data_IF_097309581264
#
_entry.id   IF_097309581264
#
_cell.length_a   1.000
_cell.length_b   1.000
_cell.length_c   1.000
_cell.angle_alpha   90.00
_cell.angle_beta   90.00
_cell.angle_gamma   90.00
#
_symmetry.space_group_name_H-M   'P 1'
#
loop_
_entity.id
_entity.type
_entity.pdbx_description
1 polymer ?
#
# COMPACT_ATOMS: atom_id res chain seq x y z
N UNK A 1 13.58 3.11 11.15
CA UNK A 1 13.65 3.77 10.21
C UNK A 1 12.81 4.48 9.57
N UNK A 2 11.36 4.25 9.74
CA UNK A 2 11.07 6.20 9.27
C UNK A 2 11.09 7.16 9.86
N UNK A 3 11.17 7.18 11.19
CA UNK A 3 11.46 8.31 11.84
C UNK A 3 13.18 8.95 11.83
N UNK A 4 14.03 7.95 11.87
CA UNK A 4 15.34 8.08 11.18
C UNK A 4 15.26 8.71 9.87
N UNK A 5 14.86 8.44 8.85
CA UNK A 5 14.53 9.48 7.74
C UNK A 5 13.96 10.33 7.43
N UNK A 6 13.39 10.78 8.34
CA UNK A 6 12.54 12.24 8.50
C UNK A 6 13.63 13.03 9.04
N UNK A 7 13.87 12.50 10.25
CA UNK A 7 14.87 13.31 10.90
C UNK A 7 16.38 13.53 9.77
N UNK A 8 16.59 12.65 9.20
CA UNK A 8 17.96 13.14 8.11
C UNK A 8 17.38 13.63 7.14
N UNK A 9 16.38 14.09 6.64
CA UNK A 9 15.83 14.26 6.01
C UNK A 9 15.18 15.78 5.87
N UNK A 10 15.33 16.45 6.87
CA UNK A 10 14.34 17.42 7.61
C UNK A 10 14.78 18.75 7.12
N UNK A 11 16.38 18.84 6.40
CA UNK A 11 17.14 20.07 5.66
C UNK A 11 16.80 19.87 3.63
N UNK A 12 16.30 18.79 3.33
CA UNK A 12 16.06 18.32 2.15
C UNK A 12 14.50 17.34 2.00
N UNK A 13 13.74 18.42 0.78
CA UNK A 13 12.40 17.66 0.47
C UNK A 13 12.74 16.98 -0.25
N UNK A 14 13.46 16.54 -1.08
CA UNK A 14 13.96 16.10 -2.12
C UNK A 14 14.14 14.20 -1.58
N UNK A 15 14.66 14.59 -0.63
CA UNK A 15 15.37 13.39 0.07
C UNK A 15 13.74 12.47 1.09
N UNK A 16 13.14 13.31 1.14
CA UNK A 16 11.89 12.83 2.17
C UNK A 16 10.72 12.62 1.25
N UNK A 17 11.24 12.94 -0.57
CA UNK A 17 10.27 11.84 -1.13
C UNK A 17 10.84 10.57 -1.30
N UNK A 18 11.91 10.66 -1.81
CA UNK A 18 13.15 9.31 -1.92
C UNK A 18 12.77 8.40 -0.99
N UNK A 19 12.58 8.32 0.35
CA UNK A 19 12.79 7.89 1.42
C UNK A 19 11.16 7.46 2.06
N UNK A 20 9.93 7.66 1.29
CA UNK A 20 8.76 7.70 1.82
C UNK A 20 8.24 6.70 0.52
N UNK A 21 9.04 6.76 -0.92
CA UNK A 21 8.96 6.08 -1.84
C UNK A 21 9.77 4.83 -1.50
N UNK A 22 10.70 5.00 -1.20
CA UNK A 22 11.44 3.68 -0.47
C UNK A 22 10.80 2.84 0.03
N UNK A 23 10.05 3.42 1.24
CA UNK A 23 8.93 2.97 1.92
C UNK A 23 7.89 1.83 1.38
N UNK A 24 7.43 2.42 0.35
CA UNK A 24 6.32 1.81 -0.20
C UNK A 24 6.79 0.50 -1.16
N UNK A 25 8.22 0.22 -1.58
CA UNK A 25 8.73 -0.85 -2.26
C UNK A 25 8.83 -2.05 -0.66
N UNK A 26 9.34 -1.55 0.10
CA UNK A 26 9.59 -2.36 1.29
C UNK A 26 8.27 -3.01 2.24
N UNK A 27 7.12 -2.32 2.20
CA UNK A 27 5.95 -2.72 2.53
C UNK A 27 5.48 -4.17 2.24
N UNK A 28 4.97 -4.52 1.40
CA UNK A 28 4.63 -5.50 0.70
C UNK A 28 5.77 -7.01 1.29
N UNK A 29 7.33 -6.57 1.56
CA UNK A 29 7.67 -7.39 2.09
C UNK A 29 8.06 -7.40 3.70
N UNK A 30 7.80 -6.30 4.19
CA UNK A 30 7.19 -6.44 5.73
C UNK A 30 5.67 -7.08 5.62
N UNK A 31 4.58 -6.83 4.95
CA UNK A 31 3.51 -7.22 5.37
C UNK A 31 3.48 -9.04 5.19
N UNK A 32 4.32 -9.17 4.05
CA UNK A 32 4.55 -10.93 3.88
C UNK A 32 5.32 -11.53 5.14
N UNK A 33 5.81 -11.25 6.12
CA UNK A 33 6.64 -11.41 6.96
C UNK A 33 5.32 -11.30 8.40
N UNK A 34 4.16 -10.44 8.18
CA UNK A 34 3.44 -10.64 9.52
C UNK A 34 2.54 -11.31 8.90
N UNK A 35 1.77 -11.70 7.49
CA UNK A 35 1.17 -13.17 6.98
C UNK A 35 1.28 -14.37 7.25
N UNK A 36 3.01 -14.82 7.45
CA UNK A 36 3.53 -15.78 7.34
C UNK A 36 3.42 -15.90 9.15
N UNK A 37 3.36 -15.45 10.35
CA UNK A 37 3.47 -15.18 11.72
C UNK A 37 2.08 -15.25 11.99
N UNK A 38 0.86 -14.87 11.20
CA UNK A 38 -0.24 -14.65 11.94
C UNK A 38 -0.50 -16.23 11.29
N UNK A 39 -0.55 -16.97 10.18
CA UNK A 39 -0.89 -18.38 10.06
C UNK A 39 0.01 -19.44 10.71
N UNK A 40 1.08 -19.37 11.01
CA UNK A 40 1.50 -20.06 11.83
C UNK A 40 1.25 -20.34 13.74
N UNK A 41 0.72 -18.60 14.07
CA UNK A 41 0.11 -18.52 15.24
C UNK A 41 -1.22 -19.63 15.66
N UNK A 42 -2.13 -19.32 14.49
CA UNK A 42 -3.56 -20.21 14.04
C UNK A 42 -2.59 -21.96 14.30
N UNK A 43 -2.00 -22.29 13.87
CA UNK A 43 -1.88 -23.29 14.12
C UNK A 43 -1.10 -23.93 14.61
N UNK A 44 -1.15 -23.59 16.16
CA UNK A 44 -0.21 -23.73 16.89
C UNK A 44 1.28 -24.19 16.96
N UNK A 45 1.95 -23.86 15.72
CA UNK A 45 3.21 -24.06 15.86
C UNK A 45 4.16 -23.40 16.39
N UNK A 46 5.70 -24.07 16.78
CA UNK A 46 6.34 -23.31 17.14
C UNK A 46 6.73 -21.87 16.41
N UNK A 47 6.87 -20.88 17.21
CA UNK A 47 7.27 -19.68 16.76
C UNK A 47 8.99 -20.17 15.83
N UNK A 48 8.86 -19.51 14.47
CA UNK A 48 9.69 -19.95 14.00
C UNK A 48 11.25 -19.05 14.29
N UNK A 49 12.40 -19.69 14.08
CA UNK A 49 13.21 -18.86 13.69
C UNK A 49 13.26 -17.37 12.31
N UNK A 50 13.84 -16.09 13.36
CA UNK A 50 13.29 -14.89 12.92
C UNK A 50 13.48 -14.73 11.41
N UNK A 51 14.58 -15.91 10.59
CA UNK A 51 14.72 -15.70 9.28
C UNK A 51 13.68 -16.31 8.39
N UNK A 52 13.07 -17.01 8.77
CA UNK A 52 12.01 -18.41 8.23
C UNK A 52 10.97 -17.26 7.04
N UNK A 53 10.28 -16.65 7.95
CA UNK A 53 9.13 -15.45 7.56
C UNK A 53 9.61 -15.10 5.86
N UNK A 54 11.02 -14.75 6.14
CA UNK A 54 11.35 -14.00 5.24
C UNK A 54 11.91 -14.97 3.92
N UNK A 55 11.76 -16.28 4.24
CA UNK A 55 12.12 -17.47 3.41
C UNK A 55 10.97 -17.79 2.43
N UNK A 56 9.27 -17.21 2.67
CA UNK A 56 7.93 -18.04 2.70
C UNK A 56 7.59 -17.71 1.27
N UNK A 57 8.50 -16.62 0.62
CA UNK A 57 8.48 -15.64 -0.87
C UNK A 57 9.20 -17.15 -1.74
N UNK A 58 9.67 -18.13 -1.45
CA UNK A 58 10.37 -19.44 -2.07
C UNK A 58 8.83 -20.33 -2.82
N UNK A 59 7.92 -20.70 -1.58
CA UNK A 59 7.11 -21.43 -2.07
C UNK A 59 6.02 -20.95 -3.38
N UNK A 60 6.06 -19.66 -4.11
CA UNK A 60 5.41 -19.31 -5.07
C UNK A 60 6.57 -18.22 -5.66
N UNK A 61 7.27 -18.32 -6.11
CA UNK A 61 8.26 -17.29 -6.74
C UNK A 61 7.78 -16.25 -7.72
N UNK A 62 7.32 -16.89 -8.69
CA UNK A 62 7.07 -16.63 -10.18
C UNK A 62 5.94 -15.39 -10.17
N UNK A 63 4.56 -16.00 -8.91
CA UNK A 63 3.30 -15.53 -8.98
C UNK A 63 3.63 -14.04 -8.20
N UNK A 64 4.34 -14.21 -6.94
CA UNK A 64 5.08 -13.07 -6.76
C UNK A 64 5.88 -12.25 -7.27
N UNK A 65 6.57 -12.63 -7.85
CA UNK A 65 7.73 -11.51 -9.09
C UNK A 65 6.47 -10.72 -9.89
N UNK A 66 5.74 -12.05 -10.31
CA UNK A 66 4.77 -10.95 -11.00
C UNK A 66 3.75 -10.07 -10.49
N UNK A 67 3.16 -9.97 -9.32
CA UNK A 67 2.45 -9.39 -8.27
C UNK A 67 3.67 -8.02 -7.97
N UNK A 68 4.88 -8.45 -7.76
CA UNK A 68 5.67 -7.38 -7.66
C UNK A 68 5.97 -6.40 -8.77
N UNK A 69 5.75 -6.89 -9.86
CA UNK A 69 6.15 -6.09 -11.34
C UNK A 69 4.52 -5.61 -11.71
N UNK A 70 3.64 -5.95 -11.05
CA UNK A 70 2.30 -5.53 -11.46
C UNK A 70 2.55 -4.06 -10.41
N UNK A 71 2.90 -3.83 -9.04
CA UNK A 71 3.22 -3.06 -8.12
C UNK A 71 3.74 -2.27 -8.75
N UNK A 72 5.20 -2.69 -9.37
CA UNK A 72 5.96 -1.46 -10.23
C UNK A 72 5.11 -0.86 -11.42
N UNK A 73 4.82 -1.50 -12.01
CA UNK A 73 4.17 -0.79 -13.22
C UNK A 73 2.94 0.07 -12.87
N UNK A 74 2.10 -0.14 -12.19
CA UNK A 74 1.18 0.56 -11.34
C UNK A 74 1.97 2.12 -10.77
N UNK A 75 2.56 1.99 -9.85
CA UNK A 75 3.41 2.96 -9.24
C UNK A 75 4.35 3.98 -10.24
N UNK A 76 4.70 3.12 -11.61
CA UNK A 76 5.57 4.19 -12.94
C UNK A 76 4.22 4.47 -13.57
N UNK A 77 2.90 4.18 -13.42
CA UNK A 77 1.78 4.64 -14.15
C UNK A 77 1.39 5.93 -13.14
N UNK A 78 1.34 5.69 -11.72
CA UNK A 78 0.79 6.85 -11.32
C UNK A 78 1.66 8.03 -11.24
N UNK A 79 3.27 7.78 -11.10
CA UNK A 79 4.19 8.60 -11.55
C UNK A 79 3.96 9.73 -12.55
N UNK A 80 3.92 8.94 -13.59
CA UNK A 80 3.74 9.51 -15.60
C UNK A 80 2.23 10.08 -15.00
N UNK A 81 1.12 9.82 -14.49
CA UNK A 81 0.07 10.37 -13.93
C UNK A 81 -0.01 11.80 -13.25
N UNK A 82 0.56 11.55 -12.34
CA UNK A 82 1.10 12.71 -11.12
C UNK A 82 1.94 13.73 -12.13
N UNK A 83 2.83 13.48 -13.06
CA UNK A 83 3.67 14.42 -14.00
C UNK A 83 2.70 15.30 -15.03
N UNK A 84 1.68 14.45 -15.47
CA UNK A 84 0.57 14.96 -16.09
C UNK A 84 -0.14 16.25 -15.94
N UNK A 85 -0.84 15.69 -14.76
CA UNK A 85 -1.23 16.15 -13.89
C UNK A 85 -0.92 17.82 -13.40
N UNK A 86 0.35 17.59 -12.76
CA UNK A 86 1.11 19.08 -12.38
C UNK A 86 1.55 19.52 -13.61
N UNK A 87 2.01 19.03 -14.41
CA UNK A 87 1.61 19.30 -15.80
C UNK A 87 0.48 20.60 -16.57
N UNK A 88 -0.79 19.93 -16.48
CA UNK A 88 -1.73 20.15 -17.01
C UNK A 88 -2.12 21.51 -16.40
N UNK A 89 -2.44 21.41 -14.72
CA UNK A 89 -3.26 22.22 -13.83
C UNK A 89 -2.10 23.30 -13.12
N UNK A 90 -0.48 23.04 -13.29
CA UNK A 90 0.34 24.05 -12.53
C UNK A 90 1.38 24.73 -13.19
N UNK A 91 0.94 23.89 -14.59
CA UNK A 91 2.21 24.70 -15.81
C UNK A 91 2.33 26.26 -15.99
N UNK A 92 1.06 26.86 -15.43
CA UNK A 92 1.17 28.36 -15.68
C UNK A 92 0.90 29.26 -14.02
N UNK A 93 1.24 28.45 -13.27
CA UNK A 93 1.31 29.13 -11.84
C UNK A 93 2.71 29.33 -11.08
N UNK A 94 3.72 29.03 -11.57
CA UNK A 94 4.85 29.58 -11.17
C UNK A 94 5.17 28.61 -10.04
N UNK A 95 4.77 27.69 -9.43
CA UNK A 95 4.76 27.18 -8.52
C UNK A 95 5.89 26.08 -8.38
N UNK A 96 6.87 26.29 -7.95
CA UNK A 96 8.64 25.56 -8.05
C UNK A 96 8.63 24.56 -7.22
N UNK A 97 7.74 24.41 -5.86
CA UNK A 97 7.52 23.46 -5.20
C UNK A 97 6.32 22.76 -4.44
N UNK A 98 6.74 21.61 -3.82
CA UNK A 98 5.35 21.29 -3.23
C UNK A 98 4.78 22.18 -2.19
N UNK A 99 5.95 22.58 -1.37
CA UNK A 99 5.95 23.17 -0.37
C UNK A 99 4.44 24.27 0.11
N UNK A 100 4.78 25.14 -1.40
CA UNK A 100 3.98 26.28 -1.94
C UNK A 100 2.47 26.07 -2.08
N UNK A 101 2.32 24.64 -2.34
CA UNK A 101 0.97 24.10 -3.16
C UNK A 101 0.29 23.90 -1.45
N UNK A 102 0.75 23.64 -0.15
CA UNK A 102 0.68 23.26 0.90
C UNK A 102 -0.02 24.23 1.72
N UNK A 103 0.04 25.96 1.25
CA UNK A 103 -0.64 26.69 1.86
C UNK A 103 -1.88 26.80 1.44
N UNK A 104 -2.86 27.46 2.42
CA UNK A 104 -4.32 27.38 1.99
C UNK A 104 -4.59 28.10 1.04
N UNK A 105 -4.10 28.86 1.39
CA UNK A 105 -4.08 29.94 -0.12
C UNK A 105 -4.10 29.46 -1.46
N UNK A 106 -2.93 28.76 -1.62
CA UNK A 106 -2.80 28.18 -3.05
C UNK A 106 -3.13 26.48 -3.34
N UNK A 107 -4.10 26.03 -1.86
CA UNK A 107 -5.11 24.81 -2.06
C UNK A 107 -6.20 25.59 -2.79
N UNK A 108 -6.56 26.71 -2.41
CA UNK A 108 -8.14 26.74 -2.39
C UNK A 108 -8.17 27.70 -4.16
N UNK A 109 -6.95 28.17 -3.92
CA UNK A 109 -6.39 29.05 -6.16
C UNK A 109 -6.78 27.56 -6.51
N UNK A 110 -6.15 26.17 -6.54
CA UNK A 110 -5.77 25.48 -7.40
C UNK A 110 -6.94 24.06 -6.77
N UNK A 111 -7.97 24.11 -6.39
CA UNK A 111 -9.07 23.10 -5.76
C UNK A 111 -9.21 22.17 -6.91
N UNK A 112 -9.13 22.77 -8.60
CA UNK A 112 -9.79 21.81 -8.97
C UNK A 112 -8.11 20.72 -9.33
N UNK A 113 -6.93 21.03 -9.29
CA UNK A 113 -5.62 20.48 -9.39
C UNK A 113 -6.09 19.11 -7.85
N UNK A 114 -6.58 19.86 -6.74
CA UNK A 114 -6.44 18.72 -5.64
C UNK A 114 -7.24 17.87 -5.95
N UNK A 115 -9.32 18.08 -6.32
CA UNK A 115 -10.08 17.43 -6.96
C UNK A 115 -9.24 16.56 -8.17
N UNK A 116 -8.93 16.78 -8.74
CA UNK A 116 -8.74 15.88 -10.11
C UNK A 116 -7.46 15.05 -9.75
N UNK A 117 -6.15 15.15 -8.97
CA UNK A 117 -5.04 14.98 -8.20
C UNK A 117 -5.93 13.49 -6.92
N UNK A 118 -6.99 13.65 -6.14
CA UNK A 118 -7.17 12.65 -5.25
C UNK A 118 -8.11 11.91 -6.07
N UNK A 119 -8.92 12.32 -7.40
CA UNK A 119 -9.78 11.91 -7.90
C UNK A 119 -9.79 10.33 -8.85
N UNK A 120 -8.41 10.49 -9.53
CA UNK A 120 -7.51 9.78 -10.49
C UNK A 120 -6.47 8.71 -9.07
N UNK A 121 -6.48 9.83 -8.30
CA UNK A 121 -5.64 8.36 -7.22
C UNK A 121 -6.49 7.94 -6.26
N UNK A 122 -7.68 7.99 -5.96
CA UNK A 122 -8.64 7.31 -5.67
C UNK A 122 -8.68 6.46 -6.45
N UNK A 123 -9.31 6.23 -7.80
CA UNK A 123 -9.90 5.44 -8.42
C UNK A 123 -8.52 4.25 -8.80
N UNK A 124 -7.50 4.96 -9.12
CA UNK A 124 -5.95 3.72 -9.16
C UNK A 124 -6.08 3.20 -7.62
N UNK A 125 -6.19 3.41 -6.45
CA UNK A 125 -6.21 3.11 -5.50
C UNK A 125 -7.18 1.89 -5.12
N UNK A 126 -8.43 2.04 -5.72
CA UNK A 126 -9.93 1.31 -5.05
C UNK A 126 -9.34 0.43 -6.40
N UNK A 127 -8.65 0.38 -7.71
CA UNK A 127 -8.50 -0.84 -8.85
C UNK A 127 -7.40 -1.50 -8.29
N UNK A 128 -6.57 -0.81 -7.59
CA UNK A 128 -5.07 -2.04 -6.72
C UNK A 128 -5.40 -2.39 -5.42
N UNK A 129 -6.59 -1.85 -5.03
CA UNK A 129 -6.92 -2.67 -3.69
C UNK A 129 -7.83 -3.79 -4.27
N UNK A 130 -8.85 -3.55 -4.65
CA UNK A 130 -8.99 -4.70 -5.44
C UNK A 130 -8.72 -5.68 -5.84
N UNK A 131 -7.92 -5.56 -6.27
CA UNK A 131 -6.75 -6.66 -7.08
C UNK A 131 -5.94 -6.73 -6.29
N UNK A 132 -5.14 -6.57 -5.07
CA UNK A 132 -4.22 -6.69 -4.15
C UNK A 132 -4.76 -7.25 -2.75
N UNK A 133 -5.97 -6.50 -1.92
CA UNK A 133 -6.31 -6.96 -0.51
C UNK A 133 -6.34 -9.10 -0.05
N UNK A 134 -6.59 -9.72 -1.61
CA UNK A 134 -6.63 -11.01 -0.93
C UNK A 134 -5.37 -11.69 -1.68
N UNK A 135 -5.08 -11.13 -2.66
CA UNK A 135 -3.95 -11.95 -3.50
C UNK A 135 -2.47 -12.17 -2.98
N UNK A 136 -2.18 -11.50 -2.38
CA UNK A 136 -0.78 -11.49 -1.21
C UNK A 136 -1.07 -12.54 -0.51
N UNK A 137 -1.53 -12.83 0.82
CA UNK A 137 -2.01 -13.80 1.56
C UNK A 137 -2.33 -14.96 1.15
N UNK A 138 -2.77 -15.17 -0.58
CA UNK A 138 -3.11 -16.18 -0.84
C UNK A 138 -2.08 -17.00 -1.83
N UNK A 139 -1.29 -16.14 -2.60
CA UNK A 139 -0.12 -16.45 -3.31
C UNK A 139 0.66 -17.06 -2.19
N UNK A 140 0.89 -16.98 -0.72
CA UNK A 140 1.47 -17.12 0.29
C UNK A 140 1.32 -18.50 0.71
N UNK A 141 -0.04 -18.43 0.93
CA UNK A 141 -1.00 -19.57 1.71
C UNK A 141 -0.63 -20.91 0.64
N UNK A 142 -1.20 -20.13 -1.03
CA UNK A 142 -1.61 -21.10 -1.92
C UNK A 142 -0.55 -21.43 -3.08
N UNK A 143 -0.83 -22.37 -3.41
CA UNK A 143 0.13 -22.94 -5.32
C UNK A 143 -0.75 -22.13 -5.90
N UNK A 144 -1.05 -20.97 -6.06
CA UNK A 144 -2.28 -20.31 -7.12
C UNK A 144 -1.08 -19.85 -7.91
N UNK A 145 -1.51 -19.62 -9.20
CA UNK A 145 -1.10 -18.67 -10.67
C UNK A 145 -1.51 -16.96 -10.25
N UNK A 146 -0.76 -16.25 -10.68
CA UNK A 146 -1.03 -14.63 -10.03
C UNK A 146 -2.16 -14.45 -10.70
N UNK A 147 -2.52 -15.03 -12.14
CA UNK A 147 -4.25 -14.27 -12.55
C UNK A 147 -5.43 -14.87 -12.01
N UNK A 148 -5.62 -16.03 -11.39
CA UNK A 148 -6.16 -16.52 -10.32
C UNK A 148 -6.37 -15.74 -9.21
N UNK A 149 -5.37 -15.58 -8.43
CA UNK A 149 -4.86 -14.82 -7.26
C UNK A 149 -5.94 -13.58 -7.35
N UNK A 150 -5.48 -12.75 -8.44
CA UNK A 150 -5.83 -11.00 -8.78
C UNK A 150 -7.28 -11.40 -8.86
N UNK A 151 -8.05 -12.58 -9.51
CA UNK A 151 -9.73 -12.82 -10.02
C UNK A 151 -10.40 -12.80 -9.10
N UNK A 152 -9.71 -13.59 -7.93
CA UNK A 152 -9.93 -13.91 -6.68
C UNK A 152 -10.32 -12.99 -5.75
N UNK A 153 -9.22 -11.77 -5.61
CA UNK A 153 -9.79 -10.48 -4.94
C UNK A 153 -10.85 -9.81 -5.18
N UNK A 154 -10.53 -9.72 -6.86
CA UNK A 154 -11.42 -8.79 -7.67
C UNK A 154 -13.14 -9.65 -7.52
N UNK A 155 -13.04 -10.46 -7.30
CA UNK A 155 -14.39 -11.05 -7.19
C UNK A 155 -14.72 -11.04 -5.20
N UNK A 156 -13.60 -11.26 -4.17
CA UNK A 156 -14.34 -11.27 -3.34
C UNK A 156 -14.29 -9.44 -2.94
N UNK A 157 -13.72 -8.79 -3.27
CA UNK A 157 -14.28 -7.24 -3.54
C UNK A 157 -15.29 -6.89 -3.96
N UNK A 158 -15.69 -7.15 -5.01
CA UNK A 158 -16.87 -7.27 -5.58
C UNK A 158 -18.30 -7.25 -5.12
N UNK A 159 -18.21 -8.72 -4.30
CA UNK A 159 -19.09 -9.60 -3.57
C UNK A 159 -19.82 -9.21 -2.10
N UNK A 160 -18.21 -8.36 -2.10
CA UNK A 160 -18.22 -7.64 -0.82
C UNK A 160 -18.05 -6.09 -0.43
N UNK A 161 -18.55 -5.43 -1.71
CA UNK A 161 -18.31 -3.86 -1.61
C UNK A 161 -18.13 -2.88 -0.66
N UNK A 162 -19.14 -3.21 -0.16
CA UNK A 162 -19.00 -2.26 1.02
C UNK A 162 -18.48 -2.83 2.53
N UNK A 163 -17.96 -3.72 2.76
CA UNK A 163 -16.88 -4.13 4.06
C UNK A 163 -15.86 -4.04 3.08
N UNK A 164 -15.48 -4.04 2.04
CA UNK A 164 -14.08 -3.52 1.79
C UNK A 164 -13.71 -2.49 1.23
N UNK A 165 -14.44 -1.67 0.67
CA UNK A 165 -14.70 -0.35 0.94
C UNK A 165 -14.55 0.31 1.88
N UNK A 166 -15.01 0.03 3.23
CA UNK A 166 -14.98 0.87 4.75
C UNK A 166 -13.23 0.47 5.25
N UNK A 167 -12.81 -1.11 4.37
CA UNK A 167 -11.80 -1.92 5.14
C UNK A 167 -10.76 -0.88 4.58
N UNK A 168 -11.20 -0.51 3.06
CA UNK A 168 -9.87 0.49 2.14
C UNK A 168 -9.78 1.87 2.97
N UNK A 169 -10.91 2.59 3.19
CA UNK A 169 -11.13 3.67 3.84
C UNK A 169 -9.82 3.90 5.27
N UNK A 170 -10.64 2.59 6.01
CA UNK A 170 -9.98 2.43 7.18
C UNK A 170 -8.00 2.03 7.08
N UNK A 171 -7.81 1.51 6.13
CA UNK A 171 -6.44 1.41 5.79
C UNK A 171 -5.44 2.48 5.45
N UNK A 172 -6.29 3.57 4.56
CA UNK A 172 -6.35 4.42 4.20
C UNK A 172 -5.72 5.68 4.80
N UNK A 173 -6.70 5.70 6.23
CA UNK A 173 -6.54 6.76 7.38
C UNK A 173 -5.79 6.26 8.17
N UNK A 174 -5.76 4.92 8.53
CA UNK A 174 -4.21 4.43 9.38
C UNK A 174 -3.10 4.80 8.80
N UNK A 175 -3.02 4.47 7.53
CA UNK A 175 -2.01 5.25 6.75
C UNK A 175 -1.34 6.80 7.06
N UNK A 176 -2.84 7.29 6.78
CA UNK A 176 -2.80 8.69 7.05
C UNK A 176 -1.94 9.44 8.33
N UNK A 177 -2.82 8.57 9.42
CA UNK A 177 -1.83 8.65 10.82
C UNK A 177 -0.61 8.32 11.13
N UNK A 178 -0.18 7.35 10.42
CA UNK A 178 1.16 6.94 10.27
C UNK A 178 2.08 8.06 10.00
N UNK A 179 1.60 8.40 8.47
CA UNK A 179 2.37 9.62 7.51
C UNK A 179 2.70 10.72 8.77
N UNK A 180 1.50 11.70 9.70
CA UNK A 180 1.18 12.36 9.85
C UNK A 180 1.97 12.29 11.48
N UNK A 181 1.96 11.09 12.20
CA UNK A 181 3.20 10.92 13.32
C UNK A 181 4.59 10.68 12.44
N UNK A 182 5.28 11.36 11.97
CA UNK A 182 5.91 11.22 11.25
C UNK A 182 6.76 9.52 10.82
N UNK A 183 6.08 8.03 10.52
CA UNK A 183 5.93 7.32 10.51
C UNK A 183 6.25 6.45 11.95
N UNK A 184 5.83 6.91 13.16
CA UNK A 184 5.92 6.44 14.48
C UNK A 184 4.72 5.44 14.46
N UNK A 185 3.45 5.87 14.80
CA UNK A 185 2.23 4.93 14.52
C UNK A 185 2.80 3.79 13.91
N UNK A 186 3.07 3.24 12.80
CA UNK A 186 3.38 3.13 11.91
C UNK A 186 4.11 1.29 12.64
N UNK A 187 4.82 2.04 13.74
CA UNK A 187 5.56 0.34 14.17
C UNK A 187 4.13 -0.66 14.44
N UNK A 188 3.32 0.19 15.35
CA UNK A 188 2.53 -0.54 15.71
C UNK A 188 1.27 -0.59 14.73
N UNK A 189 0.47 -0.03 13.64
CA UNK A 189 -0.57 -0.42 12.75
C UNK A 189 0.47 -1.11 11.76
N UNK A 190 1.48 -1.10 11.08
CA UNK A 190 2.01 -2.06 10.65
C UNK A 190 1.35 -4.09 10.92
N UNK A 191 1.98 -4.00 11.87
CA UNK A 191 1.74 -5.66 12.75
C UNK A 191 -0.09 -5.34 12.87
N UNK A 192 -0.56 -4.54 13.29
CA UNK A 192 -1.82 -4.81 13.37
C UNK A 192 -2.98 -4.74 11.55
N UNK A 193 -2.30 -4.06 10.99
CA UNK A 193 -3.20 -4.25 9.60
C UNK A 193 -2.46 -5.86 8.86
N UNK A 194 -1.34 -6.01 9.25
CA UNK A 194 -0.77 -7.44 8.77
C UNK A 194 -1.85 -8.70 9.60
N UNK A 195 -2.26 -8.41 10.55
CA UNK A 195 -2.80 -9.66 10.88
C UNK A 195 -4.34 -9.45 10.44
N UNK A 196 -4.55 -8.01 10.85
CA UNK A 196 -5.96 -8.02 10.29
C UNK A 196 -6.70 -8.01 8.67
N UNK A 197 -5.78 -8.11 8.17
CA UNK A 197 -5.35 -8.48 6.36
C UNK A 197 -5.85 -9.62 6.34
N UNK A 198 -4.80 -11.01 7.12
CA UNK A 198 -5.14 -12.26 7.31
C UNK A 198 -6.23 -12.48 7.53
N UNK A 199 -6.65 -12.33 8.78
CA UNK A 199 -8.35 -12.71 9.42
C UNK A 199 -9.21 -12.65 7.93
N UNK A 200 -8.67 -11.06 7.75
CA UNK A 200 -10.39 -10.45 6.34
C UNK A 200 -9.85 -11.63 5.55
N UNK A 201 -8.30 -11.98 4.77
CA UNK A 201 -8.64 -12.73 3.59
C UNK A 201 -9.29 -14.60 4.29
N UNK A 202 -8.98 -14.80 5.24
CA UNK A 202 -9.29 -16.37 5.56
C UNK A 202 -10.70 -15.94 5.53
N UNK A 203 -11.73 -15.09 6.22
CA UNK A 203 -13.54 -14.87 6.18
C UNK A 203 -13.96 -15.01 4.82
N UNK A 204 -13.01 -14.27 3.87
CA UNK A 204 -13.78 -14.17 2.41
C UNK A 204 -13.04 -15.26 1.62
N UNK A 205 -11.94 -15.90 1.26
CA UNK A 205 -11.94 -17.14 1.02
C UNK A 205 -12.03 -18.63 1.54
N UNK A 206 -11.52 -18.71 2.96
CA UNK A 206 -11.53 -19.95 3.47
C UNK A 206 -13.18 -19.85 4.23
N UNK A 207 -13.99 -20.18 3.80
CA UNK A 207 -15.31 -20.46 4.39
C UNK A 207 -15.29 -21.07 5.85
N UNK A 208 -15.69 -21.16 6.78
CA UNK A 208 -15.56 -21.46 8.27
C UNK A 208 -15.71 -23.02 8.56
#
# INVERSE_FOLDING_TARGET
LGYALVLGAADRPHQALALTSGFLFVAPLLASVFYYLSHRLEHHHKLPALWAPLLSWRGNPVSLGLFALMLVFTLSAWERLSAILVGLFLNSSGIGNLADLLTLHTLQQHADFVLAYLAFGAVLALLMFSLSVVSLPMLMHRKVDFATALVASFMATRLNFLPMLLWGVLIAGLVAVGMATSFLAMIVIFPWLGHASWHAYRDLIEAP
#
